data_IF_391875867254
#
_entry.id   IF_391875867254
#
_cell.length_a   1.000
_cell.length_b   1.000
_cell.length_c   1.000
_cell.angle_alpha   90.00
_cell.angle_beta   90.00
_cell.angle_gamma   90.00
#
_symmetry.space_group_name_H-M   'P 1'
#
loop_
_entity.id
_entity.type
_entity.pdbx_description
1 polymer ?
#
# COMPACT_ATOMS: atom_id res chain seq x y z
N UNK A 1 -17.50 -24.65 -21.02
CA UNK A 1 -16.34 -26.13 -21.73
C UNK A 1 -17.09 -26.71 -22.30
N UNK A 2 -18.39 -27.13 -22.40
CA UNK A 2 -18.77 -28.88 -23.08
C UNK A 2 -19.01 -28.17 -24.18
N UNK A 3 -19.79 -26.80 -24.29
CA UNK A 3 -19.85 -26.03 -25.73
C UNK A 3 -18.82 -25.82 -26.36
N UNK A 4 -17.85 -25.65 -25.79
CA UNK A 4 -16.02 -25.66 -26.69
C UNK A 4 -15.97 -27.43 -27.33
N UNK A 5 -16.53 -28.07 -26.83
CA UNK A 5 -16.19 -29.53 -26.57
C UNK A 5 -16.57 -29.61 -28.17
N UNK A 6 -17.92 -29.46 -27.95
CA UNK A 6 -18.87 -30.12 -28.78
C UNK A 6 -19.08 -29.31 -30.24
N UNK A 7 -18.41 -27.78 -29.95
CA UNK A 7 -17.73 -27.28 -31.68
C UNK A 7 -16.65 -27.58 -32.07
N UNK A 8 -15.87 -28.13 -31.41
CA UNK A 8 -14.32 -28.85 -31.96
C UNK A 8 -14.95 -30.22 -32.34
N UNK A 9 -15.61 -30.88 -32.18
CA UNK A 9 -16.10 -32.11 -32.39
C UNK A 9 -16.92 -31.99 -33.80
N UNK A 10 -17.79 -31.28 -33.99
CA UNK A 10 -18.05 -30.75 -35.15
C UNK A 10 -17.11 -30.03 -36.35
N UNK A 11 -15.80 -30.06 -35.98
CA UNK A 11 -14.72 -29.20 -36.75
C UNK A 11 -15.07 -27.59 -37.07
N UNK A 12 -15.92 -27.30 -36.18
CA UNK A 12 -15.99 -25.69 -36.28
C UNK A 12 -15.21 -24.83 -35.10
N UNK A 13 -13.85 -25.00 -36.25
CA UNK A 13 -12.91 -24.00 -35.71
C UNK A 13 -13.03 -22.42 -34.97
N UNK A 14 -13.67 -21.71 -36.24
CA UNK A 14 -13.81 -20.20 -35.60
C UNK A 14 -15.05 -19.75 -34.82
N UNK A 15 -15.85 -21.17 -34.16
CA UNK A 15 -16.71 -20.87 -33.36
C UNK A 15 -15.90 -21.35 -31.88
N UNK A 16 -15.20 -22.58 -31.83
CA UNK A 16 -14.19 -22.68 -30.99
C UNK A 16 -13.25 -21.75 -30.43
N UNK A 17 -12.85 -20.94 -31.71
CA UNK A 17 -12.10 -19.87 -30.78
C UNK A 17 -12.75 -18.51 -30.56
N UNK A 18 -14.14 -18.36 -31.08
CA UNK A 18 -14.92 -17.73 -29.57
C UNK A 18 -15.46 -17.76 -28.68
N UNK A 19 -15.68 -19.12 -28.74
CA UNK A 19 -15.79 -19.59 -27.16
C UNK A 19 -14.52 -19.48 -26.08
N UNK A 20 -13.42 -19.84 -26.36
CA UNK A 20 -11.91 -19.94 -26.15
C UNK A 20 -12.05 -18.47 -25.30
N UNK A 21 -11.82 -17.75 -26.58
CA UNK A 21 -11.43 -15.67 -26.09
C UNK A 21 -12.88 -15.76 -25.08
N UNK A 22 -13.97 -15.83 -25.12
CA UNK A 22 -14.81 -15.70 -24.11
C UNK A 22 -14.52 -16.44 -22.92
N UNK A 23 -14.04 -17.21 -22.54
CA UNK A 23 -13.29 -17.94 -21.53
C UNK A 23 -12.36 -17.66 -20.90
N UNK A 24 -11.43 -17.05 -21.60
CA UNK A 24 -10.33 -16.34 -20.92
C UNK A 24 -10.70 -14.79 -20.78
N UNK A 25 -11.25 -14.15 -21.10
CA UNK A 25 -11.75 -12.96 -20.64
C UNK A 25 -12.80 -13.26 -19.46
N UNK A 26 -13.27 -14.42 -19.42
CA UNK A 26 -14.20 -14.85 -18.28
C UNK A 26 -13.40 -15.02 -17.09
N UNK A 27 -12.41 -15.66 -17.07
CA UNK A 27 -11.19 -16.11 -16.49
C UNK A 27 -10.63 -14.88 -15.98
N UNK A 28 -9.95 -13.94 -16.71
CA UNK A 28 -9.03 -12.95 -16.38
C UNK A 28 -10.30 -12.14 -15.22
N UNK A 29 -11.51 -11.85 -15.60
CA UNK A 29 -12.50 -11.38 -14.59
C UNK A 29 -12.45 -11.80 -13.37
N UNK A 30 -12.88 -13.06 -13.05
CA UNK A 30 -12.42 -14.08 -11.99
C UNK A 30 -11.69 -13.49 -11.01
N UNK A 31 -10.47 -14.05 -11.64
CA UNK A 31 -9.17 -13.73 -11.30
C UNK A 31 -8.86 -12.14 -10.90
N UNK A 32 -9.26 -11.46 -11.64
CA UNK A 32 -9.26 -9.58 -10.70
C UNK A 32 -10.44 -9.74 -9.54
N UNK A 33 -11.54 -10.35 -9.42
CA UNK A 33 -11.99 -10.21 -8.79
C UNK A 33 -11.75 -11.44 -7.36
N UNK A 34 -11.11 -12.12 -7.97
CA UNK A 34 -10.77 -12.77 -6.94
C UNK A 34 -9.32 -12.47 -5.85
N UNK A 35 -8.57 -11.90 -6.47
CA UNK A 35 -7.22 -10.91 -5.80
C UNK A 35 -8.08 -9.85 -5.31
N UNK A 36 -9.30 -9.02 -5.63
CA UNK A 36 -9.62 -7.87 -4.77
C UNK A 36 -10.53 -8.59 -3.90
N UNK A 37 -11.21 -9.09 -3.88
CA UNK A 37 -11.69 -10.38 -2.33
C UNK A 37 -10.14 -10.77 -1.19
N UNK A 38 -9.41 -11.20 -1.88
CA UNK A 38 -8.14 -12.01 -1.12
C UNK A 38 -7.40 -10.39 -0.26
N UNK A 39 -7.50 -8.95 -1.32
CA UNK A 39 -6.58 -8.05 -0.77
C UNK A 39 -7.66 -7.16 0.25
N UNK A 40 -8.98 -7.89 0.06
CA UNK A 40 -10.11 -7.19 1.02
C UNK A 40 -10.01 -7.98 2.43
N UNK A 41 -10.05 -8.87 2.36
CA UNK A 41 -9.71 -10.64 3.54
C UNK A 41 -8.27 -9.88 4.47
N UNK A 42 -6.88 -9.43 3.63
CA UNK A 42 -5.58 -9.41 4.18
C UNK A 42 -6.09 -7.82 4.69
N UNK A 43 -6.87 -6.93 4.47
CA UNK A 43 -6.85 -6.13 4.80
C UNK A 43 -7.53 -5.73 6.16
N UNK A 44 -8.74 -6.69 6.20
CA UNK A 44 -9.52 -7.01 7.22
C UNK A 44 -9.05 -7.78 8.50
N UNK A 45 -7.95 -8.44 8.22
CA UNK A 45 -7.14 -9.19 8.68
C UNK A 45 -5.70 -8.73 9.67
N UNK A 46 -5.40 -7.04 9.18
CA UNK A 46 -4.62 -6.67 9.46
C UNK A 46 -5.19 -5.56 10.54
N UNK A 47 -6.83 -5.13 9.97
CA UNK A 47 -7.28 -4.25 11.31
C UNK A 47 -7.61 -5.18 12.48
N UNK A 48 -8.28 -6.26 12.48
CA UNK A 48 -8.59 -7.51 13.13
C UNK A 48 -7.33 -7.96 14.07
N UNK A 49 -6.16 -8.02 13.63
CA UNK A 49 -5.11 -8.37 14.55
C UNK A 49 -5.35 -7.57 15.91
N UNK A 50 -5.55 -8.02 16.84
CA UNK A 50 -6.28 -7.43 18.01
C UNK A 50 -5.18 -6.68 19.08
N UNK A 51 -4.41 -5.46 18.85
CA UNK A 51 -3.50 -4.73 19.59
C UNK A 51 -3.71 -5.02 21.05
N UNK A 52 -2.21 -5.39 21.74
CA UNK A 52 -2.99 -5.89 22.89
C UNK A 52 -3.79 -4.98 23.96
N UNK A 53 -3.58 -3.83 23.42
CA UNK A 53 -4.10 -2.47 24.06
C UNK A 53 -3.28 -1.42 25.02
N UNK A 54 -2.30 -2.70 25.48
CA UNK A 54 -1.37 -2.06 26.67
C UNK A 54 -0.73 -0.74 26.05
N UNK A 55 -0.42 0.16 27.11
CA UNK A 55 0.19 1.62 26.98
C UNK A 55 1.71 0.77 27.54
N UNK A 56 2.90 1.06 26.79
CA UNK A 56 4.25 1.32 27.01
C UNK A 56 5.00 2.44 27.28
N UNK A 57 5.79 2.85 27.39
CA UNK A 57 7.13 3.73 27.77
C UNK A 57 7.82 3.77 26.68
N UNK A 58 7.38 4.16 25.63
CA UNK A 58 8.12 4.63 24.40
C UNK A 58 8.53 5.15 23.32
N UNK A 59 10.16 4.96 22.92
CA UNK A 59 10.77 5.97 22.61
C UNK A 59 10.03 6.08 20.58
N UNK A 60 9.06 6.74 20.39
CA UNK A 60 8.64 7.58 19.15
C UNK A 60 9.50 7.53 18.45
N UNK A 61 10.80 8.42 18.44
CA UNK A 61 11.39 8.54 17.23
C UNK A 61 12.40 7.31 16.61
N UNK A 62 12.76 6.23 17.85
CA UNK A 62 13.34 5.05 17.77
C UNK A 62 11.96 4.09 16.72
N UNK A 63 11.22 4.23 17.23
CA UNK A 63 10.14 3.18 16.48
C UNK A 63 9.59 3.72 15.57
N UNK A 64 9.70 5.01 15.13
CA UNK A 64 9.37 5.86 13.50
C UNK A 64 10.60 5.40 12.40
N UNK A 65 11.79 5.37 12.83
CA UNK A 65 13.00 4.98 12.27
C UNK A 65 12.95 3.47 12.23
N UNK A 66 12.77 2.59 12.69
CA UNK A 66 12.96 1.32 12.82
C UNK A 66 11.28 0.92 11.88
N UNK A 67 10.05 1.34 11.53
CA UNK A 67 8.88 1.37 10.78
C UNK A 67 9.45 1.55 9.15
N UNK A 68 10.16 3.01 9.30
CA UNK A 68 10.39 3.20 8.31
C UNK A 68 11.45 2.72 7.22
N UNK A 69 12.24 1.79 8.26
CA UNK A 69 13.53 0.81 7.51
C UNK A 69 12.80 -0.41 6.83
N UNK A 70 11.84 -0.56 8.29
CA UNK A 70 10.97 -1.93 7.64
C UNK A 70 10.33 -1.98 6.73
N UNK A 71 9.76 -0.88 6.46
CA UNK A 71 8.92 -0.79 5.03
C UNK A 71 9.91 -0.40 4.17
N UNK A 72 10.77 0.06 3.96
CA UNK A 72 11.79 0.60 2.82
C UNK A 72 12.64 -0.80 2.35
N UNK A 73 13.08 -1.81 3.34
CA UNK A 73 13.71 -3.38 3.10
C UNK A 73 12.53 -4.28 2.73
N UNK A 74 11.29 -3.94 3.10
CA UNK A 74 10.21 -5.18 2.48
C UNK A 74 9.70 -4.67 1.16
N UNK A 75 9.95 -3.56 0.59
CA UNK A 75 9.78 -3.19 -0.37
C UNK A 75 11.01 -3.39 -1.65
N UNK A 76 12.00 -3.26 -0.97
CA UNK A 76 13.29 -3.45 -2.21
C UNK A 76 13.53 -5.19 -1.69
N UNK A 77 13.20 -6.37 -1.01
CA UNK A 77 12.28 -7.32 -1.01
C UNK A 77 12.00 -7.72 -1.96
N UNK A 78 10.55 -7.27 -2.49
CA UNK A 78 9.65 -7.61 -3.63
C UNK A 78 9.59 -7.21 -4.84
N UNK A 79 10.81 -6.17 -5.12
CA UNK A 79 10.87 -5.23 -5.74
C UNK A 79 12.94 -4.91 -6.18
N UNK A 80 13.31 -5.94 -6.41
CA UNK A 80 14.91 -5.18 -6.51
C UNK A 80 15.50 -4.06 -7.67
N UNK A 81 14.76 -3.48 -8.35
CA UNK A 81 14.37 -2.47 -9.06
C UNK A 81 14.09 -0.99 -8.03
N UNK A 82 12.74 -1.08 -7.28
CA UNK A 82 12.69 -0.23 -6.06
C UNK A 82 13.93 0.56 -5.53
N UNK A 83 13.89 1.69 -6.06
CA UNK A 83 15.23 2.60 -4.98
C UNK A 83 14.33 3.89 -5.24
N UNK A 84 14.50 4.16 -3.75
CA UNK A 84 14.14 5.54 -3.18
C UNK A 84 14.88 6.14 -1.67
N UNK A 85 15.33 7.47 -1.89
CA UNK A 85 15.80 7.87 -0.46
C UNK A 85 14.92 8.21 0.81
N UNK A 86 15.20 8.25 1.72
CA UNK A 86 14.30 8.80 2.98
C UNK A 86 15.28 9.65 3.86
N UNK A 87 14.77 10.44 4.38
CA UNK A 87 14.89 11.45 5.10
C UNK A 87 14.46 11.74 6.29
N UNK A 88 14.97 11.62 7.64
CA UNK A 88 14.25 11.88 8.87
C UNK A 88 14.91 13.05 9.65
N UNK A 89 14.20 14.00 10.40
CA UNK A 89 14.27 15.18 10.94
C UNK A 89 13.35 14.58 12.81
N UNK A 90 13.55 14.17 13.63
CA UNK A 90 13.31 14.11 14.69
C UNK A 90 13.47 15.29 15.90
N UNK A 91 12.70 15.39 16.67
CA UNK A 91 12.80 16.06 17.64
C UNK A 91 12.83 14.98 19.28
N UNK A 92 14.62 15.61 19.13
CA UNK A 92 14.96 14.49 20.17
C UNK A 92 14.50 15.27 21.83
N UNK A 93 14.04 16.07 22.13
CA UNK A 93 13.29 16.45 22.98
C UNK A 93 11.63 15.93 23.50
N UNK A 94 11.29 15.28 22.71
CA UNK A 94 9.93 14.23 23.24
C UNK A 94 10.44 12.93 24.11
N UNK A 95 11.36 12.80 24.04
CA UNK A 95 11.84 11.45 25.13
C UNK A 95 10.37 10.23 24.91
N UNK A 96 9.94 9.41 25.88
CA UNK A 96 9.50 8.67 26.29
C UNK A 96 8.44 8.95 26.31
N UNK A 97 7.33 8.10 25.53
CA UNK A 97 5.84 8.76 25.48
C UNK A 97 5.10 7.24 25.94
N UNK A 98 3.82 7.43 26.61
CA UNK A 98 3.23 6.37 26.89
C UNK A 98 2.09 5.89 25.83
N UNK A 99 2.64 5.13 24.92
CA UNK A 99 1.24 4.81 23.75
C UNK A 99 1.31 3.01 23.55
N UNK A 100 0.38 2.75 22.86
CA UNK A 100 0.45 1.37 22.19
C UNK A 100 1.16 1.06 20.86
N UNK A 101 2.55 0.68 21.11
CA UNK A 101 3.25 1.17 19.85
C UNK A 101 3.12 0.45 18.55
N UNK A 102 2.23 -1.12 18.81
CA UNK A 102 1.35 -1.68 17.60
C UNK A 102 0.44 -1.18 16.56
N UNK A 103 -0.14 -0.12 17.56
CA UNK A 103 -0.78 0.79 16.88
C UNK A 103 -0.62 1.85 15.92
N UNK A 104 0.59 2.46 16.64
CA UNK A 104 0.91 3.62 16.03
C UNK A 104 2.22 2.71 14.77
N UNK A 105 2.61 2.05 15.01
CA UNK A 105 3.50 1.33 13.93
C UNK A 105 2.55 0.64 13.07
N UNK A 106 1.74 0.03 13.11
CA UNK A 106 0.35 0.17 11.63
C UNK A 106 0.02 1.21 11.26
N UNK A 107 0.24 2.30 11.90
CA UNK A 107 -0.43 3.89 11.17
C UNK A 107 0.45 4.63 10.31
N UNK A 108 1.75 4.50 10.86
CA UNK A 108 3.40 4.29 10.14
C UNK A 108 3.53 3.24 9.10
N UNK A 109 3.31 2.26 9.17
CA UNK A 109 3.60 1.08 7.96
C UNK A 109 2.56 1.90 6.65
N UNK A 110 1.13 1.95 7.16
CA UNK A 110 0.82 2.26 6.00
C UNK A 110 0.61 3.86 5.64
N UNK A 111 1.26 4.82 5.95
CA UNK A 111 1.48 6.01 5.93
C UNK A 111 2.86 5.76 4.62
N UNK A 112 3.84 5.36 5.80
CA UNK A 112 5.30 5.39 4.80
C UNK A 112 4.99 3.97 3.59
N UNK A 113 4.70 2.91 3.45
CA UNK A 113 4.46 1.89 2.80
C UNK A 113 3.17 3.18 1.11
N UNK A 114 2.34 4.06 1.24
CA UNK A 114 1.97 5.03 0.58
C UNK A 114 2.58 5.92 0.14
N UNK A 115 3.60 6.47 1.28
CA UNK A 115 4.75 7.74 0.44
C UNK A 115 5.60 6.37 -0.65
N UNK A 116 6.28 5.69 0.47
CA UNK A 116 7.26 4.96 -1.04
C UNK A 116 6.28 4.27 -2.23
N UNK A 117 4.82 3.96 -2.67
CA UNK A 117 4.43 3.76 -3.36
C UNK A 117 4.25 5.11 -4.60
N UNK A 118 3.78 6.30 -4.09
CA UNK A 118 3.25 7.00 -4.83
C UNK A 118 4.64 7.56 -5.05
N UNK A 119 5.85 7.83 -4.59
CA UNK A 119 7.26 7.73 -5.45
C UNK A 119 7.52 7.07 -6.49
N UNK A 120 7.61 5.85 -6.18
CA UNK A 120 7.95 5.08 -7.17
C UNK A 120 6.79 4.95 -8.17
N UNK A 121 5.68 5.04 -8.49
CA UNK A 121 4.93 5.01 -9.48
C UNK A 121 5.39 6.54 -10.20
N UNK A 122 5.36 7.41 -9.22
CA UNK A 122 6.10 8.68 -10.24
C UNK A 122 7.32 8.74 -10.81
N UNK A 123 7.84 7.90 -10.34
CA UNK A 123 9.38 7.86 -10.82
C UNK A 123 9.61 6.57 -12.08
N UNK A 124 8.45 6.19 -12.59
CA UNK A 124 8.00 4.89 -13.51
C UNK A 124 7.75 5.83 -14.83
N UNK A 125 7.05 6.76 -14.62
CA UNK A 125 6.43 7.88 -15.26
C UNK A 125 7.69 8.96 -16.02
N UNK A 126 8.30 9.50 -14.96
CA UNK A 126 9.42 10.71 -14.96
C UNK A 126 10.60 10.10 -15.36
N UNK A 127 11.05 10.45 -16.56
CA UNK A 127 12.17 9.73 -17.12
C UNK A 127 13.50 10.89 -16.83
N UNK A 128 13.62 11.80 -16.27
CA UNK A 128 14.76 12.42 -16.03
C UNK A 128 14.53 13.31 -15.05
N UNK A 129 15.82 13.45 -13.84
CA UNK A 129 16.22 14.38 -12.71
C UNK A 129 15.33 13.84 -11.39
N UNK A 130 14.33 13.50 -11.60
CA UNK A 130 13.84 12.38 -10.23
C UNK A 130 13.99 11.95 -9.40
N UNK A 131 13.93 12.19 -8.17
CA UNK A 131 14.80 11.29 -7.33
C UNK A 131 13.81 11.43 -6.13
N UNK A 132 13.30 10.22 -6.12
CA UNK A 132 11.94 9.44 -5.29
C UNK A 132 12.82 9.89 -3.99
N UNK A 133 11.81 10.74 -3.11
CA UNK A 133 12.34 10.64 -1.76
C UNK A 133 10.97 10.76 -1.13
N UNK A 134 11.16 10.20 0.67
CA UNK A 134 10.19 10.07 1.66
C UNK A 134 10.94 10.51 2.57
N UNK A 135 9.82 11.79 3.65
CA UNK A 135 10.34 12.41 4.53
C UNK A 135 9.70 11.82 5.92
N UNK A 136 10.02 11.75 6.75
CA UNK A 136 9.78 11.31 7.88
C UNK A 136 10.28 11.93 9.02
N UNK A 137 8.95 13.01 10.08
CA UNK A 137 9.80 14.01 11.24
C UNK A 137 8.98 13.90 12.10
N UNK A 138 9.39 13.94 13.38
CA UNK A 138 8.40 14.12 14.63
C UNK A 138 8.81 15.66 15.25
N UNK A 139 7.90 16.32 15.98
CA UNK A 139 7.58 17.39 16.05
C UNK A 139 7.19 17.35 17.89
N UNK A 140 7.23 18.12 19.02
CA UNK A 140 6.51 17.99 19.86
C UNK A 140 5.99 19.58 19.95
N UNK A 141 4.83 19.67 20.21
CA UNK A 141 4.10 21.11 20.55
C UNK A 141 3.01 20.84 21.48
N UNK A 142 3.53 21.65 22.39
CA UNK A 142 2.97 21.45 23.83
C UNK A 142 2.72 20.28 24.35
N UNK A 143 1.40 19.33 24.42
CA UNK A 143 1.45 18.17 25.25
C UNK A 143 0.90 17.45 23.77
N UNK A 144 1.07 17.39 23.06
CA UNK A 144 0.80 16.91 21.41
C UNK A 144 2.69 16.90 20.78
N UNK A 145 2.67 15.55 20.36
CA UNK A 145 3.72 14.65 19.42
C UNK A 145 3.07 14.73 17.96
N UNK A 146 3.75 15.31 17.29
CA UNK A 146 2.90 15.54 15.52
C UNK A 146 3.88 14.77 14.60
N UNK A 147 3.70 13.15 14.35
CA UNK A 147 4.58 12.49 13.06
C UNK A 147 3.73 13.39 11.50
N UNK A 148 5.09 13.38 10.94
CA UNK A 148 4.88 14.01 9.47
C UNK A 148 5.32 13.04 8.69
N UNK A 149 4.83 12.34 7.76
CA UNK A 149 4.88 11.88 6.49
C UNK A 149 4.81 12.14 5.13
N UNK A 150 5.94 12.68 4.53
CA UNK A 150 5.63 13.83 3.67
C UNK A 150 6.80 12.74 2.35
N UNK A 151 6.16 12.67 0.96
CA UNK A 151 7.05 12.92 -0.01
C UNK A 151 6.79 14.15 -0.99
N UNK A 152 8.02 13.37 -1.95
CA UNK A 152 7.82 14.50 -3.17
C UNK A 152 6.99 14.23 -4.25
N UNK A 153 6.32 13.90 -4.52
CA UNK A 153 5.17 13.11 -5.44
C UNK A 153 4.48 14.63 -5.74
N UNK A 154 2.77 14.51 -6.68
CA UNK A 154 2.26 15.00 -7.08
C UNK A 154 1.12 15.45 -5.89
N UNK A 155 1.13 14.70 -5.18
CA UNK A 155 -0.48 14.94 -3.75
C UNK A 155 -1.18 13.66 -4.22
N UNK A 156 -2.13 14.06 -3.67
CA UNK A 156 -3.31 13.47 -3.89
C UNK A 156 -4.51 14.65 -4.18
N UNK A 157 -5.11 14.13 -5.51
CA UNK A 157 -6.25 14.98 -6.45
C UNK A 157 -6.96 15.27 -5.78
N UNK A 158 -7.77 16.40 -5.77
CA UNK A 158 -8.82 16.73 -4.27
C UNK A 158 -9.99 16.65 -4.58
N UNK A 159 -10.47 16.16 -5.73
CA UNK A 159 -12.08 15.14 -5.34
C UNK A 159 -11.41 13.77 -4.84
N UNK A 160 -10.33 13.33 -4.77
CA UNK A 160 -10.07 11.69 -4.24
C UNK A 160 -10.18 12.44 -2.66
N UNK A 161 -9.93 13.78 -2.04
CA UNK A 161 -9.44 13.33 -0.78
C UNK A 161 -10.75 13.50 0.17
N UNK A 162 -11.66 13.83 -0.40
CA UNK A 162 -12.69 13.60 0.91
C UNK A 162 -13.21 12.06 0.91
N UNK A 163 -12.62 11.15 0.02
CA UNK A 163 -12.93 9.53 -0.04
C UNK A 163 -11.63 8.87 0.51
N UNK A 164 -10.77 9.57 1.06
CA UNK A 164 -9.17 8.51 1.29
C UNK A 164 -9.16 7.94 2.46
N UNK A 165 -10.83 8.31 3.46
CA UNK A 165 -10.62 7.44 4.89
C UNK A 165 -11.62 6.91 4.43
N UNK A 166 -12.25 6.37 3.51
CA UNK A 166 -13.74 5.88 3.38
C UNK A 166 -13.28 4.37 3.43
N UNK A 167 -13.69 3.33 4.11
CA UNK A 167 -13.52 1.96 3.85
C UNK A 167 -13.31 1.17 2.38
N UNK A 168 -12.59 0.51 2.29
CA UNK A 168 -12.24 0.43 1.17
C UNK A 168 -11.95 0.92 0.27
N UNK A 169 -11.51 1.91 0.37
CA UNK A 169 -11.54 3.23 -0.96
C UNK A 169 -9.77 2.89 -1.26
N UNK A 170 -9.60 2.72 -2.89
CA UNK A 170 -7.98 3.11 -3.25
C UNK A 170 -8.01 3.29 -4.31
N UNK A 171 -7.42 4.01 -5.02
CA UNK A 171 -6.62 4.39 -6.68
C UNK A 171 -5.71 3.29 -6.92
N UNK A 172 -5.27 2.31 -6.37
CA UNK A 172 -4.26 1.38 -6.41
C UNK A 172 -4.58 0.41 -7.24
N UNK A 173 -3.81 -0.29 -8.49
CA UNK A 173 -4.34 -1.04 -9.15
C UNK A 173 -5.10 -2.56 -8.02
N UNK A 174 -5.76 -2.98 -8.41
CA UNK A 174 -6.11 -4.65 -7.78
C UNK A 174 -5.40 -5.38 -7.39
N UNK A 175 -5.52 -5.67 -6.02
CA UNK A 175 -4.45 -6.47 -5.30
C UNK A 175 -3.37 -5.80 -4.52
N UNK A 176 -2.85 -4.56 -4.85
CA UNK A 176 -2.03 -3.85 -4.75
C UNK A 176 -2.53 -2.68 -3.05
N UNK A 177 -3.82 -2.49 -2.95
CA UNK A 177 -4.55 -1.76 -2.39
C UNK A 177 -5.12 -2.06 -1.11
N UNK A 178 -4.89 -1.98 0.15
CA UNK A 178 -5.22 -2.25 1.34
C UNK A 178 -6.38 -1.58 1.90
N UNK A 179 -6.76 -0.47 0.99
CA UNK A 179 -7.86 0.11 1.31
C UNK A 179 -8.91 -0.03 2.09
#
# INVERSE_FOLDING_TARGET
>A
LEELKEEADKGNIDEVKAIANDVIGNEEKINHHGKRADAIVKGMLQHSQKSSGQKELTDINALCDEYLRLSYHGLRAKDKSFNSDFKTDFDNSIGKINIVPQDIGRVLLNLINNAFYAVNERQKITKESYQPTVFLSSKKTGDKVILTVKDNCNGIQQHIIDKIFQPFFTTKPTGQGTG
#
